data_IF_514365765356
#
_entry.id   IF_514365765356
#
_cell.length_a   1.000
_cell.length_b   1.000
_cell.length_c   1.000
_cell.angle_alpha   90.00
_cell.angle_beta   90.00
_cell.angle_gamma   90.00
#
_symmetry.space_group_name_H-M   'P 1'
#
loop_
_entity.id
_entity.type
_entity.pdbx_description
1 polymer ?
#
# COMPACT_ATOMS: atom_id res chain seq x y z
N UNK A 1 56.05 -2.39 -24.43
CA UNK A 1 55.75 -1.86 -23.75
C UNK A 1 54.05 -2.23 -24.09
N UNK A 2 52.97 -2.98 -23.16
CA UNK A 2 51.73 -3.35 -23.33
C UNK A 2 51.00 -2.24 -22.68
N UNK A 3 49.60 -1.67 -23.01
CA UNK A 3 48.91 -0.73 -22.39
C UNK A 3 47.76 -1.76 -21.75
N UNK A 4 47.50 -2.05 -20.82
CA UNK A 4 46.36 -2.75 -20.34
C UNK A 4 45.44 -1.69 -20.20
N UNK A 5 44.24 -1.73 -20.97
CA UNK A 5 43.18 -0.76 -20.73
C UNK A 5 42.35 -1.45 -20.18
N UNK A 6 41.92 -0.56 -18.35
CA UNK A 6 41.11 -1.16 -17.52
C UNK A 6 39.89 -0.52 -18.52
N UNK A 7 38.99 -1.52 -18.59
CA UNK A 7 37.36 -1.10 -18.93
C UNK A 7 37.07 -0.71 -17.64
N UNK A 8 36.67 0.00 -16.56
CA UNK A 8 35.89 -0.25 -15.48
C UNK A 8 34.22 -0.80 -15.96
N UNK A 9 33.85 -1.16 -15.79
CA UNK A 9 32.22 -1.31 -15.95
C UNK A 9 32.00 -1.25 -14.90
N UNK A 10 31.58 0.50 -14.97
CA UNK A 10 30.35 1.12 -13.81
C UNK A 10 29.13 0.36 -13.87
N UNK A 11 28.76 -0.64 -12.94
CA UNK A 11 27.88 -1.32 -11.91
C UNK A 11 26.75 -0.08 -12.19
N UNK A 12 26.16 0.52 -13.19
CA UNK A 12 24.88 1.38 -12.94
C UNK A 12 23.56 0.55 -12.11
N UNK A 13 23.86 0.26 -10.96
CA UNK A 13 22.54 0.20 -9.71
C UNK A 13 21.53 1.27 -10.02
N UNK A 14 20.48 0.44 -11.24
CA UNK A 14 18.83 0.90 -11.30
C UNK A 14 18.50 1.47 -9.95
N UNK A 15 17.89 2.62 -9.72
CA UNK A 15 17.95 2.98 -8.48
C UNK A 15 16.13 1.98 -8.30
N UNK A 16 15.24 1.86 -7.41
CA UNK A 16 13.84 1.08 -6.94
C UNK A 16 13.45 1.78 -7.91
N UNK A 17 13.25 2.92 -7.96
CA UNK A 17 11.87 4.27 -8.66
C UNK A 17 11.68 3.37 -10.33
N UNK A 18 13.02 3.24 -10.95
CA UNK A 18 13.33 2.78 -12.26
C UNK A 18 13.13 1.47 -12.13
N UNK A 19 13.33 1.21 -11.40
CA UNK A 19 13.05 -0.86 -11.85
C UNK A 19 11.57 -0.77 -11.63
N UNK A 20 10.31 -0.52 -10.70
CA UNK A 20 9.20 -0.29 -10.09
C UNK A 20 9.09 0.38 -11.82
N UNK A 21 9.30 1.21 -11.91
CA UNK A 21 8.85 2.05 -13.54
C UNK A 21 8.42 1.35 -14.62
N UNK A 22 10.15 0.64 -14.73
CA UNK A 22 10.64 -0.37 -15.85
C UNK A 22 9.26 -1.84 -15.71
N UNK A 23 9.49 -2.16 -14.57
CA UNK A 23 8.41 -3.48 -14.47
C UNK A 23 7.06 -2.98 -14.95
N UNK A 24 6.57 -2.36 -14.49
CA UNK A 24 5.49 -1.47 -14.38
C UNK A 24 4.41 -1.10 -15.67
N UNK A 25 5.75 -0.33 -16.75
CA UNK A 25 5.75 -0.22 -18.19
C UNK A 25 4.96 -1.22 -18.69
N UNK A 26 5.64 -2.71 -18.34
CA UNK A 26 5.61 -4.11 -19.21
C UNK A 26 4.26 -4.44 -18.97
N UNK A 27 3.53 -3.86 -17.78
CA UNK A 27 1.72 -3.86 -17.87
C UNK A 27 1.25 -2.95 -18.11
N UNK A 28 1.16 -2.05 -18.84
CA UNK A 28 0.51 -0.57 -19.41
C UNK A 28 0.49 0.08 -18.44
N UNK A 29 1.27 0.19 -17.16
CA UNK A 29 1.23 1.47 -16.28
C UNK A 29 2.08 3.19 -16.84
N UNK A 30 1.57 4.05 -16.14
CA UNK A 30 2.46 4.93 -16.59
C UNK A 30 2.53 5.53 -15.09
N UNK A 31 3.98 6.25 -14.95
CA UNK A 31 4.04 7.07 -13.76
C UNK A 31 3.55 8.39 -13.74
N UNK A 32 3.34 8.43 -11.92
CA UNK A 32 2.36 9.72 -12.52
C UNK A 32 2.61 10.26 -10.67
N UNK A 33 3.09 11.40 -10.79
CA UNK A 33 3.27 12.33 -9.43
C UNK A 33 2.09 12.77 -8.84
N UNK A 34 1.60 12.61 -7.10
CA UNK A 34 0.84 13.61 -7.35
C UNK A 34 1.12 14.63 -6.43
N UNK A 35 0.56 15.77 -6.29
CA UNK A 35 1.07 17.06 -5.46
C UNK A 35 0.43 17.09 -4.24
N UNK A 36 0.14 16.67 -3.39
CA UNK A 36 -0.03 16.42 -2.50
C UNK A 36 0.21 17.61 -1.01
N UNK A 37 -0.48 18.23 -0.09
CA UNK A 37 0.53 18.78 0.72
C UNK A 37 0.27 17.90 2.29
N UNK A 38 1.71 17.36 2.85
CA UNK A 38 2.88 18.13 2.91
C UNK A 38 3.59 17.19 1.58
N UNK A 39 3.89 16.14 1.19
CA UNK A 39 3.73 15.32 0.63
C UNK A 39 4.02 15.37 -0.90
N UNK A 40 4.44 14.69 -1.79
CA UNK A 40 4.58 14.11 -2.96
C UNK A 40 4.42 12.81 -3.29
N UNK A 41 3.74 12.24 -3.90
CA UNK A 41 2.87 10.70 -3.99
C UNK A 41 3.62 10.77 -4.86
N UNK A 42 4.36 9.38 -4.83
CA UNK A 42 4.56 8.51 -6.54
C UNK A 42 3.71 7.45 -6.72
N UNK A 43 3.24 7.51 -7.53
CA UNK A 43 2.09 6.31 -8.28
C UNK A 43 2.16 5.84 -9.79
N UNK A 44 1.77 4.90 -9.63
CA UNK A 44 1.57 3.91 -11.14
C UNK A 44 0.59 3.55 -11.88
N UNK A 45 -0.33 4.51 -12.84
CA UNK A 45 -1.67 4.80 -13.57
C UNK A 45 -1.97 3.30 -14.46
N UNK A 46 -2.61 2.87 -14.23
CA UNK A 46 -3.34 2.05 -15.89
C UNK A 46 -4.48 2.43 -15.89
N UNK A 47 -4.84 2.59 -16.95
CA UNK A 47 -6.47 3.35 -17.67
C UNK A 47 -7.52 2.59 -17.75
N UNK A 48 -7.11 1.48 -17.45
CA UNK A 48 -7.75 -0.08 -17.52
C UNK A 48 -8.73 0.27 -19.01
N UNK A 49 -9.38 -0.63 -19.15
CA UNK A 49 -9.84 -0.95 -20.84
C UNK A 49 -11.68 -0.58 -20.99
N UNK A 50 -12.30 -0.08 -19.83
CA UNK A 50 -13.66 -0.10 -19.21
C UNK A 50 -13.60 1.37 -20.28
N UNK A 51 -14.42 1.62 -21.29
CA UNK A 51 -14.74 2.85 -21.72
C UNK A 51 -15.79 3.88 -20.85
N UNK A 52 -16.47 3.92 -20.02
CA UNK A 52 -17.04 4.59 -18.97
C UNK A 52 -16.39 3.77 -17.40
N UNK A 53 -15.43 4.07 -16.75
CA UNK A 53 -15.26 3.67 -15.81
C UNK A 53 -16.13 3.70 -14.75
N UNK A 54 -17.02 3.36 -13.77
CA UNK A 54 -17.76 3.48 -12.55
C UNK A 54 -16.68 3.30 -11.27
N UNK A 55 -15.54 2.88 -11.49
CA UNK A 55 -14.80 2.80 -10.32
C UNK A 55 -13.00 2.78 -10.54
N UNK A 56 -12.15 3.77 -9.40
CA UNK A 56 -11.13 3.68 -9.51
C UNK A 56 -10.34 2.36 -8.40
N UNK A 57 -9.37 1.46 -9.32
CA UNK A 57 -9.07 -0.02 -7.89
C UNK A 57 -7.71 0.98 -7.88
N UNK A 58 -7.70 0.89 -6.31
CA UNK A 58 -6.66 1.55 -5.29
C UNK A 58 -5.37 0.76 -4.64
N UNK A 59 -4.10 0.47 -5.01
CA UNK A 59 -3.75 -0.18 -4.63
C UNK A 59 -2.42 0.05 -3.57
N UNK A 60 -2.40 0.35 -2.01
CA UNK A 60 -1.76 0.85 -1.41
C UNK A 60 -0.58 0.40 -1.05
N UNK A 61 0.61 1.10 -0.97
CA UNK A 61 1.63 0.29 -0.50
C UNK A 61 2.17 -0.07 1.11
N UNK A 62 2.80 -0.77 1.38
CA UNK A 62 2.91 -0.90 2.67
C UNK A 62 4.38 -0.02 3.30
N UNK A 63 4.77 -0.54 4.15
CA UNK A 63 6.15 0.58 5.35
C UNK A 63 6.86 0.89 4.16
N UNK A 64 7.93 -0.72 3.23
CA UNK A 64 8.48 -0.50 2.92
C UNK A 64 9.62 -1.08 3.51
N UNK A 65 10.98 -0.34 2.92
CA UNK A 65 11.80 -0.33 3.67
C UNK A 65 11.91 0.63 4.95
N UNK A 66 11.40 0.45 5.86
CA UNK A 66 11.43 1.50 6.88
C UNK A 66 12.58 1.45 7.69
N UNK A 67 12.66 0.19 7.96
CA UNK A 67 14.09 -0.08 9.03
C UNK A 67 15.54 -0.67 8.59
N UNK A 68 16.01 -0.52 9.07
CA UNK A 68 17.45 -0.76 8.56
C UNK A 68 18.15 -2.24 9.53
N UNK A 69 17.34 -1.92 10.84
CA UNK A 69 17.63 -2.90 11.82
C UNK A 69 16.43 -2.76 13.03
N UNK A 70 17.02 -3.15 13.41
CA UNK A 70 15.37 -2.98 15.24
C UNK A 70 15.59 -1.39 15.49
N UNK A 71 16.88 -1.40 15.59
CA UNK A 71 16.62 0.63 16.57
C UNK A 71 17.23 1.82 15.18
N UNK A 72 17.74 1.20 13.85
CA UNK A 72 17.92 2.18 13.45
C UNK A 72 16.98 2.30 11.69
N UNK A 73 16.58 3.33 11.80
CA UNK A 73 15.53 3.54 10.49
C UNK A 73 16.33 3.90 9.47
N UNK A 74 15.90 3.19 8.14
CA UNK A 74 16.40 3.04 6.65
C UNK A 74 16.26 4.98 6.60
N UNK A 75 17.17 5.15 5.37
CA UNK A 75 17.66 6.95 5.16
C UNK A 75 16.88 6.73 4.23
N UNK A 76 15.77 5.65 3.37
CA UNK A 76 15.01 5.63 2.12
C UNK A 76 13.82 4.55 2.54
N UNK A 77 12.82 4.57 2.64
CA UNK A 77 11.77 3.77 2.97
C UNK A 77 11.34 3.21 1.82
N UNK A 78 11.83 3.66 0.53
CA UNK A 78 11.43 2.39 -0.36
C UNK A 78 11.19 1.36 -0.30
N UNK A 79 10.51 0.74 -1.14
CA UNK A 79 10.37 -1.12 -0.82
C UNK A 79 11.46 -1.50 -1.80
N UNK A 80 11.83 -2.45 -1.10
CA UNK A 80 12.91 -3.42 -1.94
C UNK A 80 11.94 -4.47 -2.50
N UNK A 81 10.41 -4.86 -2.20
CA UNK A 81 10.01 -5.73 -3.26
C UNK A 81 8.26 -5.48 -2.94
N UNK A 82 7.90 -4.80 -4.07
CA UNK A 82 6.92 -3.72 -4.02
C UNK A 82 5.67 -4.79 -4.12
N UNK A 83 5.24 -5.61 -3.09
CA UNK A 83 4.07 -6.43 -3.23
C UNK A 83 2.49 -5.97 -3.64
N UNK A 84 2.11 -4.69 -3.05
CA UNK A 84 1.12 -3.70 -3.77
C UNK A 84 1.25 -3.42 -5.04
N UNK A 85 2.11 -3.37 -5.51
CA UNK A 85 2.48 -3.00 -7.40
C UNK A 85 2.19 -4.39 -7.45
N UNK A 86 2.75 -5.63 -7.47
CA UNK A 86 2.55 -6.65 -7.91
C UNK A 86 1.35 -7.32 -7.91
N UNK A 87 0.11 -6.46 -7.19
CA UNK A 87 -1.05 -6.86 -6.85
C UNK A 87 -1.37 -5.81 -7.83
N UNK A 88 -1.80 -4.81 -7.47
CA UNK A 88 -1.84 -3.64 -8.89
C UNK A 88 -1.38 -4.40 -10.57
N UNK A 89 -0.65 -5.02 -10.83
CA UNK A 89 -0.10 -5.26 -12.10
C UNK A 89 -0.97 -6.58 -12.37
N UNK A 90 -1.09 -7.21 -11.32
CA UNK A 90 -2.01 -8.40 -11.55
C UNK A 90 -3.69 -8.24 -11.41
N UNK A 91 -4.40 -6.98 -11.20
CA UNK A 91 -5.84 -7.16 -11.15
C UNK A 91 -6.59 -7.63 -12.49
N UNK A 92 -7.65 -8.49 -12.39
CA UNK A 92 -8.12 -8.99 -13.45
C UNK A 92 -9.10 -7.95 -14.00
N UNK A 93 -9.37 -7.06 -13.25
CA UNK A 93 -10.04 -5.81 -14.13
C UNK A 93 -10.35 -5.43 -14.60
N UNK A 94 -11.51 -4.51 -15.40
CA UNK A 94 -11.06 -3.73 -16.81
C UNK A 94 -11.31 -1.95 -15.92
N UNK A 95 -11.33 -1.78 -15.20
CA UNK A 95 -11.43 -0.39 -14.44
C UNK A 95 -10.29 -0.33 -14.79
N UNK A 96 -9.76 1.35 -14.44
CA UNK A 96 -8.59 2.05 -14.43
C UNK A 96 -7.86 1.34 -12.87
N UNK A 97 -6.46 1.51 -13.00
CA UNK A 97 -5.97 0.93 -11.68
C UNK A 97 -4.82 1.92 -11.29
N UNK A 98 -4.70 2.20 -9.72
CA UNK A 98 -3.80 2.85 -9.40
C UNK A 98 -2.99 2.09 -8.09
N UNK A 99 -1.66 1.93 -8.53
CA UNK A 99 -0.52 1.42 -7.50
C UNK A 99 -0.08 3.05 -6.99
N UNK A 100 -0.34 2.91 -5.56
CA UNK A 100 -0.16 4.39 -4.81
C UNK A 100 1.40 4.11 -3.68
N UNK A 101 1.88 4.60 -3.64
CA UNK A 101 3.23 4.79 -3.23
C UNK A 101 2.90 5.18 -1.57
N UNK A 102 3.59 5.17 -0.13
CA UNK A 102 3.35 6.00 0.51
C UNK A 102 4.15 6.90 0.70
N UNK A 103 4.20 8.31 1.21
CA UNK A 103 4.69 9.11 1.70
C UNK A 103 6.35 9.40 1.73
N UNK A 104 7.22 9.80 0.95
CA UNK A 104 8.44 9.68 1.22
C UNK A 104 9.09 8.28 -0.07
N UNK A 105 8.38 7.13 -0.12
CA UNK A 105 8.91 6.28 -1.19
C UNK A 105 8.90 6.41 -2.48
N UNK A 106 9.74 6.27 -3.30
CA UNK A 106 10.03 6.23 -4.65
C UNK A 106 10.56 7.83 -4.92
N UNK A 107 10.41 9.03 -4.37
CA UNK A 107 10.79 10.65 -4.10
C UNK A 107 12.21 10.97 -4.23
N UNK A 108 12.73 11.89 -4.77
CA UNK A 108 14.22 11.92 -4.59
C UNK A 108 13.81 14.00 -4.53
N UNK A 109 15.17 14.08 -4.55
CA UNK A 109 14.74 15.84 -4.50
C UNK A 109 14.39 16.85 -4.33
N UNK A 110 14.09 17.30 -4.29
CA UNK A 110 13.14 18.50 -4.23
C UNK A 110 11.78 17.88 -3.17
N UNK A 111 10.90 16.83 -4.14
CA UNK A 111 9.82 16.09 -3.76
C UNK A 111 9.84 15.71 -2.07
N UNK A 112 11.32 15.05 -1.44
CA UNK A 112 11.57 14.78 0.05
C UNK A 112 11.82 15.93 0.78
N UNK A 113 11.08 17.21 0.40
CA UNK A 113 12.16 17.88 1.68
C UNK A 113 11.33 18.08 2.78
N UNK A 114 9.72 17.58 2.45
CA UNK A 114 9.12 17.05 4.08
C UNK A 114 9.31 15.80 4.61
N UNK A 115 10.11 14.98 3.90
CA UNK A 115 10.37 13.55 4.26
C UNK A 115 11.17 13.37 5.42
N UNK A 116 10.86 13.12 6.88
CA UNK A 116 11.52 12.43 8.14
C UNK A 116 11.40 11.06 8.55
N UNK A 117 11.67 10.65 9.03
CA UNK A 117 12.05 9.44 9.24
C UNK A 117 10.64 9.07 10.30
N UNK A 118 10.16 10.13 10.75
CA UNK A 118 8.68 9.80 11.63
C UNK A 118 8.13 9.28 10.45
N UNK A 119 7.89 9.62 9.23
CA UNK A 119 6.66 9.55 8.67
C UNK A 119 6.86 7.85 7.71
N UNK A 120 7.86 7.32 8.18
CA UNK A 120 7.93 5.88 8.00
C UNK A 120 8.10 4.81 9.29
N UNK A 121 8.35 5.39 10.47
CA UNK A 121 8.50 5.27 11.78
C UNK A 121 7.03 5.12 12.99
N UNK A 122 7.29 6.55 13.54
CA UNK A 122 5.79 6.82 14.42
C UNK A 122 4.79 6.98 13.93
N UNK A 123 5.27 7.58 12.81
CA UNK A 123 3.95 9.08 12.04
C UNK A 123 3.62 8.29 11.09
N UNK A 124 3.61 6.64 10.83
CA UNK A 124 3.69 6.39 9.87
C UNK A 124 2.34 5.87 8.97
N UNK A 125 1.43 6.39 9.97
CA UNK A 125 -0.16 6.39 9.94
C UNK A 125 -0.91 7.76 10.52
N UNK A 126 -0.21 8.85 10.55
CA UNK A 126 -0.31 9.96 11.04
C UNK A 126 -1.22 11.10 9.94
N UNK A 127 -1.97 11.54 10.92
CA UNK A 127 -3.35 12.46 9.95
C UNK A 127 -2.56 13.16 8.46
N UNK A 128 -1.42 13.35 8.35
CA UNK A 128 -1.05 14.00 7.12
C UNK A 128 -0.70 13.25 5.90
N UNK A 129 -0.16 12.09 6.43
CA UNK A 129 -0.41 10.44 5.94
C UNK A 129 -1.40 10.42 5.36
N UNK A 130 -2.39 10.48 5.66
CA UNK A 130 -4.13 10.03 5.25
C UNK A 130 -4.19 10.92 4.70
N UNK A 131 -4.53 12.43 4.75
CA UNK A 131 -4.81 13.24 4.43
C UNK A 131 -4.28 13.32 3.18
N UNK A 132 -2.68 13.14 2.48
CA UNK A 132 -2.33 13.14 1.41
C UNK A 132 -2.22 12.12 0.47
N UNK A 133 -3.10 10.43 0.98
CA UNK A 133 -3.14 9.70 0.52
C UNK A 133 -4.37 10.00 -0.25
N UNK A 134 -5.40 10.50 0.83
CA UNK A 134 -6.93 10.72 0.29
C UNK A 134 -6.88 12.07 -1.07
N UNK A 135 -6.16 12.96 -0.59
CA UNK A 135 -5.54 14.01 -2.17
C UNK A 135 -5.26 13.54 -3.61
N UNK A 136 -4.34 12.37 -3.03
CA UNK A 136 -3.71 11.54 -4.32
C UNK A 136 -4.62 10.96 -5.44
N UNK A 137 -5.61 9.87 -4.12
CA UNK A 137 -6.61 9.24 -4.52
C UNK A 137 -7.67 10.49 -5.36
N UNK A 138 -8.03 11.08 -4.56
CA UNK A 138 -9.13 12.17 -5.54
C UNK A 138 -8.45 12.79 -7.35
N UNK A 139 -7.17 13.08 -6.62
CA UNK A 139 -6.94 13.46 -7.89
C UNK A 139 -6.56 12.60 -9.20
N UNK A 140 -6.58 11.14 -8.77
CA UNK A 140 -6.14 10.18 -9.80
C UNK A 140 -7.82 9.58 -10.17
N UNK A 141 -8.90 9.69 -9.27
CA UNK A 141 -10.26 9.51 -9.66
C UNK A 141 -10.83 10.53 -10.86
N UNK A 142 -10.39 11.78 -10.24
CA UNK A 142 -10.72 12.78 -11.30
C UNK A 142 -10.13 12.50 -13.00
N UNK A 143 -8.92 12.38 -13.03
CA UNK A 143 -8.09 11.94 -14.53
C UNK A 143 -8.78 10.83 -14.77
N UNK A 144 -9.39 9.58 -14.52
CA UNK A 144 -10.48 8.50 -14.81
C UNK A 144 -12.09 8.78 -14.98
N UNK A 145 -12.27 10.01 -14.15
CA UNK A 145 -14.02 10.21 -14.17
C UNK A 145 -14.66 9.00 -13.61
N UNK A 146 -13.85 8.42 -12.27
CA UNK A 146 -14.77 7.32 -11.54
C UNK A 146 -15.83 7.86 -10.74
N UNK A 147 -16.97 7.21 -10.24
CA UNK A 147 -17.34 7.43 -9.42
C UNK A 147 -17.19 7.38 -7.72
N UNK A 148 -16.68 6.19 -7.63
CA UNK A 148 -16.41 5.04 -6.71
C UNK A 148 -15.29 5.06 -6.86
N UNK A 149 -14.47 4.19 -5.40
CA UNK A 149 -12.94 3.77 -5.41
C UNK A 149 -13.21 2.50 -4.72
N UNK A 150 -12.12 1.61 -4.77
CA UNK A 150 -11.81 0.18 -4.68
C UNK A 150 -10.57 0.86 -4.12
N UNK A 151 -10.21 0.32 -2.39
CA UNK A 151 -9.21 0.13 -1.73
C UNK A 151 -8.65 -0.78 -1.47
N UNK A 152 -7.66 -1.40 -1.77
CA UNK A 152 -6.53 -2.45 -1.56
C UNK A 152 -5.71 -2.32 -1.26
N UNK A 153 -5.02 -2.26 0.41
CA UNK A 153 -3.81 -2.13 1.48
C UNK A 153 -3.10 -3.22 1.46
N UNK A 154 -1.68 -3.19 1.50
CA UNK A 154 -1.22 -4.58 1.61
C UNK A 154 -0.33 -3.86 3.05
N UNK A 155 0.01 -4.59 3.95
CA UNK A 155 0.74 -4.45 5.33
C UNK A 155 0.84 -2.94 6.15
N UNK A 156 0.92 -2.16 6.19
CA UNK A 156 1.32 -1.00 6.71
C UNK A 156 -0.21 0.03 5.55
N UNK A 157 -0.26 -0.27 4.93
CA UNK A 157 -1.00 0.21 3.45
C UNK A 157 -2.55 -0.29 3.45
N UNK A 158 -2.58 -1.59 4.75
CA UNK A 158 -3.60 -2.03 5.04
C UNK A 158 -4.65 -1.17 5.57
N UNK A 159 -3.93 -0.52 6.56
CA UNK A 159 -3.82 0.31 8.05
C UNK A 159 -4.58 1.74 7.02
N UNK A 160 -3.77 1.88 6.34
CA UNK A 160 -3.97 3.69 5.87
C UNK A 160 -5.41 3.03 4.94
N UNK A 161 -5.76 1.88 4.45
CA UNK A 161 -7.28 1.78 3.42
C UNK A 161 -8.07 1.79 4.35
N UNK A 162 -7.73 1.27 5.29
CA UNK A 162 -9.09 1.20 6.76
C UNK A 162 -9.35 2.45 7.17
N UNK A 163 -7.89 3.80 7.15
CA UNK A 163 -8.23 5.33 7.91
C UNK A 163 -9.10 5.98 6.75
N UNK A 164 -8.59 5.32 5.45
CA UNK A 164 -9.49 5.88 3.98
C UNK A 164 -10.73 5.90 3.79
N UNK A 165 -11.10 4.58 4.42
CA UNK A 165 -12.39 3.97 4.24
C UNK A 165 -13.41 4.76 4.86
N UNK A 166 -13.07 4.82 6.20
CA UNK A 166 -13.19 5.66 7.32
C UNK A 166 -13.74 7.24 6.75
N UNK A 167 -12.87 7.69 6.14
CA UNK A 167 -12.91 9.07 5.72
C UNK A 167 -13.63 9.87 4.70
N UNK A 168 -13.70 8.65 3.73
CA UNK A 168 -14.28 8.81 2.47
C UNK A 168 -15.86 8.06 2.06
N UNK A 169 -16.57 8.44 1.78
CA UNK A 169 -18.05 8.64 1.48
C UNK A 169 -18.64 7.20 -0.27
N UNK A 170 -17.08 7.30 -0.99
CA UNK A 170 -17.11 6.83 -1.92
C UNK A 170 -16.48 5.91 -2.35
N UNK A 171 -16.11 4.62 -1.36
CA UNK A 171 -15.61 3.48 -1.35
C UNK A 171 -16.59 2.71 -1.53
N UNK A 172 -16.70 2.00 -2.87
CA UNK A 172 -17.47 0.81 -2.66
C UNK A 172 -16.81 -0.42 -2.44
N UNK A 173 -15.63 -0.90 -1.96
CA UNK A 173 -14.61 -2.24 -1.12
C UNK A 173 -13.67 -1.67 -0.46
N UNK A 174 -13.13 -2.47 0.37
CA UNK A 174 -11.95 -2.43 1.16
C UNK A 174 -11.63 -3.74 1.18
N UNK A 175 -10.43 -3.94 0.64
CA UNK A 175 -9.13 -5.16 0.65
C UNK A 175 -8.22 -4.55 1.89
N UNK A 176 -7.77 -5.87 2.69
CA UNK A 176 -6.67 -6.08 3.19
C UNK A 176 -6.03 -7.04 2.71
N UNK A 177 -4.59 -6.70 2.56
CA UNK A 177 -3.53 -8.29 2.57
C UNK A 177 -2.45 -7.78 3.70
N UNK A 178 -2.38 -8.69 4.31
CA UNK A 178 -1.58 -8.71 5.58
C UNK A 178 -1.28 -7.44 6.30
N UNK A 179 -2.44 -6.98 6.21
CA UNK A 179 -2.97 -5.56 6.51
C UNK A 179 -2.49 -5.35 8.09
N UNK A 180 -1.97 -4.45 8.70
CA UNK A 180 -1.62 -3.74 10.20
C UNK A 180 -2.79 -2.79 10.98
N UNK A 181 -4.11 -3.82 10.37
CA UNK A 181 -5.40 -3.19 11.29
C UNK A 181 -5.29 -3.10 12.53
N UNK A 182 -4.56 -3.34 13.82
CA UNK A 182 -4.35 -2.35 15.03
C UNK A 182 -3.29 -2.45 15.63
N UNK A 183 -2.79 -1.47 15.91
CA UNK A 183 -1.52 -1.04 15.64
C UNK A 183 -0.80 -1.17 17.01
N UNK A 184 -1.55 -1.11 18.14
CA UNK A 184 -1.38 -1.43 18.93
C UNK A 184 -0.97 -2.63 19.95
N UNK A 185 -2.17 -3.96 19.19
CA UNK A 185 -1.46 -5.11 19.91
C UNK A 185 -0.38 -5.73 18.98
N UNK A 186 -0.40 -5.11 17.62
CA UNK A 186 1.20 -5.53 16.47
C UNK A 186 1.77 -4.70 17.55
N UNK A 187 2.40 -3.79 17.87
CA UNK A 187 3.66 -3.40 18.49
C UNK A 187 3.75 -4.08 19.82
N UNK A 188 2.77 -4.70 20.98
CA UNK A 188 2.95 -5.21 21.63
C UNK A 188 3.08 -6.43 21.79
N UNK A 189 3.01 -6.99 20.31
CA UNK A 189 2.78 -8.25 19.82
C UNK A 189 4.55 -8.68 19.62
N UNK A 190 4.96 -7.68 18.86
CA UNK A 190 6.41 -7.39 17.95
C UNK A 190 7.42 -7.11 19.16
N UNK A 191 7.46 -6.76 20.01
CA UNK A 191 7.42 -6.25 21.14
C UNK A 191 8.61 -4.80 20.60
N UNK A 192 7.84 -3.99 19.84
CA UNK A 192 8.65 -2.28 18.90
C UNK A 192 7.80 -1.62 19.83
N UNK A 193 8.27 0.00 19.57
CA UNK A 193 7.77 1.03 20.32
C UNK A 193 6.37 1.16 19.46
N UNK A 194 5.06 1.71 20.60
CA UNK A 194 3.94 1.81 20.22
C UNK A 194 4.20 3.06 18.53
N UNK A 195 3.37 3.04 17.90
CA UNK A 195 3.51 4.23 16.91
C UNK A 195 2.45 5.14 17.18
N UNK A 196 3.23 6.25 17.98
CA UNK A 196 2.80 6.91 18.94
C UNK A 196 2.07 8.33 18.22
N UNK A 197 2.45 8.76 17.09
CA UNK A 197 1.81 9.42 16.19
C UNK A 197 1.05 9.20 14.89
N UNK A 198 0.94 8.06 14.98
CA UNK A 198 -0.59 7.38 14.28
C UNK A 198 -1.67 7.07 14.58
N UNK A 199 -2.52 7.51 13.84
CA UNK A 199 -3.55 6.63 14.01
C UNK A 199 -3.77 5.21 14.32
N UNK A 200 -5.04 4.68 15.11
CA UNK A 200 -5.17 3.28 15.56
C UNK A 200 -6.40 2.86 14.30
N UNK A 201 -5.84 2.18 12.99
CA UNK A 201 -7.08 1.41 11.81
C UNK A 201 -8.55 1.10 13.23
N UNK A 202 -8.14 -0.14 14.03
CA UNK A 202 -9.10 -0.13 15.11
C UNK A 202 -10.17 0.69 15.52
N UNK A 203 -9.75 1.59 15.89
CA UNK A 203 -10.47 2.86 16.13
C UNK A 203 -11.81 3.19 15.17
N UNK A 204 -11.90 3.20 14.11
CA UNK A 204 -12.82 3.61 13.31
C UNK A 204 -13.37 1.90 12.46
N UNK A 205 -12.82 0.75 13.19
CA UNK A 205 -13.78 -0.84 12.89
C UNK A 205 -15.32 -0.41 12.62
N UNK A 206 -15.98 -0.14 13.75
CA UNK A 206 -17.46 0.09 14.19
C UNK A 206 -18.17 0.59 12.58
N UNK A 207 -17.57 2.10 12.43
CA UNK A 207 -17.74 3.08 11.07
C UNK A 207 -18.11 2.17 10.35
N UNK A 208 -17.31 1.01 10.16
CA UNK A 208 -17.32 0.54 8.90
C UNK A 208 -18.04 -0.80 8.54
N UNK A 209 -19.36 -1.50 9.38
CA UNK A 209 -19.73 -2.51 9.72
C UNK A 209 -20.72 -2.15 7.89
N UNK A 210 -21.39 -1.50 7.20
CA UNK A 210 -22.26 -1.84 6.54
C UNK A 210 -21.04 -2.00 5.05
N UNK A 211 -19.94 -1.56 5.36
CA UNK A 211 -19.33 -1.80 3.88
C UNK A 211 -18.58 -2.92 3.39
N UNK A 212 -18.97 -3.45 2.18
CA UNK A 212 -18.39 -4.73 1.85
C UNK A 212 -16.68 -4.71 2.21
N UNK A 213 -16.10 -5.75 2.56
CA UNK A 213 -14.86 -5.84 3.01
C UNK A 213 -14.36 -7.25 2.89
N UNK A 214 -12.88 -7.62 2.66
CA UNK A 214 -12.39 -8.31 3.06
C UNK A 214 -10.63 -8.63 2.73
N UNK A 215 -10.33 -9.48 4.08
CA UNK A 215 -9.29 -9.39 5.11
C UNK A 215 -7.92 -10.49 4.77
N UNK A 216 -7.27 -10.42 4.06
CA UNK A 216 -6.62 -11.65 4.23
C UNK A 216 -5.09 -11.48 4.43
N UNK A 217 -5.05 -13.02 5.31
CA UNK A 217 -3.98 -13.26 6.21
C UNK A 217 -3.52 -14.38 6.29
N UNK A 218 -2.43 -14.76 6.92
CA UNK A 218 -1.38 -16.14 6.50
C UNK A 218 -1.03 -16.55 8.11
N UNK A 219 -1.32 -17.75 8.06
CA UNK A 219 -0.28 -18.40 9.26
C UNK A 219 1.52 -18.37 9.27
N UNK A 220 1.62 -18.49 7.95
CA UNK A 220 3.09 -17.66 7.65
C UNK A 220 3.45 -16.69 7.87
N UNK A 221 3.12 -15.68 8.21
CA UNK A 221 3.00 -14.21 8.18
C UNK A 221 3.38 -14.12 9.45
N UNK A 222 5.04 -13.70 10.08
CA UNK A 222 5.36 -13.40 11.41
C UNK A 222 5.59 -12.39 11.47
N UNK A 223 5.50 -11.39 10.54
CA UNK A 223 4.96 -9.93 10.71
C UNK A 223 3.84 -9.27 10.75
N UNK A 224 2.47 -9.81 10.22
CA UNK A 224 1.23 -9.23 10.64
C UNK A 224 0.60 -10.63 11.03
N UNK A 225 0.44 -11.17 11.72
CA UNK A 225 -0.38 -12.94 11.95
C UNK A 225 -1.33 -12.66 11.94
N UNK A 226 -2.40 -13.62 11.57
CA UNK A 226 -3.85 -13.51 11.52
C UNK A 226 -4.49 -12.51 12.20
N UNK A 227 -4.24 -12.69 13.40
CA UNK A 227 -5.07 -12.50 15.46
C UNK A 227 -5.15 -10.83 14.94
N UNK A 228 -3.97 -10.40 14.62
CA UNK A 228 -4.52 -9.09 14.26
C UNK A 228 -5.53 -8.49 12.91
N UNK A 229 -5.81 -9.08 11.76
CA UNK A 229 -6.73 -8.87 11.35
C UNK A 229 -8.35 -9.62 11.76
N UNK A 230 -8.41 -10.92 12.87
CA UNK A 230 -9.30 -11.40 13.05
C UNK A 230 -10.56 -10.42 14.40
N UNK A 231 -9.31 -9.72 15.26
CA UNK A 231 -9.59 -9.07 16.16
C UNK A 231 -10.33 -7.95 14.76
N UNK A 232 -9.79 -7.47 13.73
CA UNK A 232 -10.38 -6.12 13.18
C UNK A 232 -11.81 -6.63 12.64
N UNK A 233 -12.12 -7.32 12.22
CA UNK A 233 -13.23 -8.30 11.51
C UNK A 233 -13.82 -8.32 12.48
N UNK A 234 -14.05 -8.77 13.91
CA UNK A 234 -14.45 -8.99 15.17
C UNK A 234 -15.36 -7.25 15.05
N UNK A 235 -14.40 -6.65 15.14
CA UNK A 235 -14.97 -5.34 15.58
C UNK A 235 -15.94 -4.49 14.77
N UNK A 236 -15.49 -4.64 13.18
CA UNK A 236 -16.61 -4.34 12.07
C UNK A 236 -17.81 -5.33 12.06
N UNK A 237 -17.81 -6.40 13.12
CA UNK A 237 -19.06 -7.39 12.83
C UNK A 237 -19.36 -8.13 11.61
N UNK A 238 -18.48 -7.73 10.26
CA UNK A 238 -18.12 -8.90 9.45
C UNK A 238 -16.94 -10.20 9.81
N UNK A 239 -17.13 -11.20 10.55
CA UNK A 239 -15.79 -12.09 11.02
C UNK A 239 -15.91 -13.16 9.90
N UNK A 240 -16.78 -12.72 8.79
CA UNK A 240 -16.48 -13.87 7.49
C UNK A 240 -15.66 -13.19 6.67
N UNK A 241 -15.25 -11.96 6.73
CA UNK A 241 -14.44 -10.66 6.11
C UNK A 241 -13.43 -11.44 6.17
N UNK A 242 -12.69 -11.58 7.05
CA UNK A 242 -11.48 -12.59 7.42
C UNK A 242 -11.28 -13.87 6.93
N UNK A 243 -10.36 -13.88 5.89
CA UNK A 243 -9.75 -14.77 5.43
C UNK A 243 -8.24 -15.29 5.67
N UNK A 244 -8.16 -16.44 6.02
CA UNK A 244 -6.24 -16.57 6.54
C UNK A 244 -6.10 -18.05 5.67
N UNK A 245 -5.04 -18.04 5.03
CA UNK A 245 -4.41 -19.10 4.14
C UNK A 245 -3.02 -19.46 4.91
N UNK A 246 -2.73 -20.35 4.66
CA UNK A 246 -1.44 -21.13 5.57
C UNK A 246 0.25 -21.10 4.88
N UNK A 247 0.32 -20.70 3.68
CA UNK A 247 1.60 -20.91 3.13
C UNK A 247 2.90 -19.69 2.77
N UNK A 248 1.75 -18.23 2.75
CA UNK A 248 2.38 -16.94 2.02
C UNK A 248 2.96 -16.51 3.45
N UNK A 249 4.18 -16.04 3.38
CA UNK A 249 5.00 -15.39 4.19
C UNK A 249 4.46 -13.58 3.83
N UNK A 250 4.74 -12.99 4.77
CA UNK A 250 4.60 -11.25 4.56
C UNK A 250 4.90 -10.99 2.78
N UNK A 251 5.99 -10.94 2.73
CA UNK A 251 6.16 -10.71 1.14
C UNK A 251 6.47 -11.76 0.35
N UNK A 252 5.45 -12.57 0.55
CA UNK A 252 5.43 -13.75 -0.57
C UNK A 252 4.57 -13.54 -1.46
N UNK A 253 3.91 -13.95 -2.54
CA UNK A 253 3.17 -14.14 -3.93
C UNK A 253 1.63 -14.02 -3.37
N UNK A 254 1.36 -12.89 -2.64
CA UNK A 254 -0.18 -12.79 -2.58
C UNK A 254 -1.14 -12.79 -3.88
N UNK A 255 -0.33 -12.51 -4.67
CA UNK A 255 -1.76 -12.63 -6.33
C UNK A 255 -2.31 -13.83 -6.70
N UNK A 256 -1.43 -15.09 -5.94
CA UNK A 256 -2.53 -16.51 -5.77
C UNK A 256 -3.68 -16.37 -5.20
N UNK A 257 -3.65 -15.83 -4.01
CA UNK A 257 -5.64 -15.53 -3.00
C UNK A 257 -5.97 -14.30 -3.44
N UNK A 258 -5.67 -13.13 -3.96
CA UNK A 258 -6.17 -12.25 -4.13
C UNK A 258 -6.67 -11.74 -5.23
N UNK A 259 -6.18 -12.37 -6.23
CA UNK A 259 -7.07 -12.63 -7.85
C UNK A 259 -8.54 -13.54 -8.28
N UNK A 260 -8.65 -14.53 -7.29
CA UNK A 260 -9.50 -15.78 -7.51
C UNK A 260 -11.09 -15.11 -7.16
N UNK A 261 -11.25 -14.69 -6.17
CA UNK A 261 -12.38 -14.30 -5.55
C UNK A 261 -13.09 -12.95 -5.45
N UNK A 262 -12.36 -11.86 -6.16
CA UNK A 262 -12.86 -10.68 -6.54
C UNK A 262 -13.93 -10.19 -7.00
N UNK A 263 -14.65 -11.31 -7.18
CA UNK A 263 -16.07 -11.31 -8.24
C UNK A 263 -17.01 -10.06 -7.16
N UNK A 264 -16.38 -8.79 -7.17
CA UNK A 264 -17.42 -7.46 -6.76
C UNK A 264 -18.62 -7.01 -7.62
N UNK A 265 -19.21 -8.47 -8.36
CA UNK A 265 -20.12 -8.15 -9.00
C UNK A 265 -21.54 -9.31 -7.96
N UNK A 266 -22.34 -8.18 -7.44
CA UNK A 266 -23.28 -8.68 -7.25
C UNK A 266 -24.18 -7.50 -6.30
#
# INVERSE_FOLDING_TARGET
MLVVALCFVSACTTSPRLKARALAQQHGFTERLFETRPFVLFGLYHPGISPQPKTLRVYIEGDGHAWESRTRPASDPTPRNPVALDLAMADPGTDPVLYLARPCQYVQDEDRRYCTKRYWTSARLGQNVIDSLDAAITQAKAICGAEQVILVGYSGGGGAAVLLADKRQDVAFLGTIAGNLETDAWTQLQGVSPLAESLNPMTVASSLQRLPQRHLSSHADTVIPPEISAKFCQATGQPHSCVVVNDVGHGGSWQAYWGYDCQFEK
#
